data_IF_814364643250
#
_entry.id   IF_814364643250
#
_cell.length_a   1.000
_cell.length_b   1.000
_cell.length_c   1.000
_cell.angle_alpha   90.00
_cell.angle_beta   90.00
_cell.angle_gamma   90.00
#
_symmetry.space_group_name_H-M   'P 1'
#
loop_
_entity.id
_entity.type
_entity.pdbx_description
1 polymer ?
#
# COMPACT_ATOMS: atom_id res chain seq x y z
N UNK A 1 -3.73 -20.95 11.26
CA UNK A 1 -3.23 -20.37 10.19
C UNK A 1 -2.22 -19.08 10.78
N UNK A 2 -3.04 -18.12 11.24
CA UNK A 2 -2.42 -16.71 11.58
C UNK A 2 -1.23 -16.44 12.36
N UNK A 3 -0.72 -17.57 13.27
CA UNK A 3 0.28 -18.13 14.06
C UNK A 3 1.66 -18.30 12.97
N UNK A 4 1.26 -19.54 11.73
CA UNK A 4 2.27 -19.50 11.04
C UNK A 4 2.91 -18.65 10.16
N UNK A 5 1.98 -17.77 9.68
CA UNK A 5 1.90 -16.38 8.91
C UNK A 5 3.39 -15.39 9.72
N UNK A 6 3.01 -15.15 10.95
CA UNK A 6 3.83 -14.36 11.75
C UNK A 6 5.06 -15.10 12.17
N UNK A 7 4.78 -16.26 12.48
CA UNK A 7 6.29 -16.83 12.50
C UNK A 7 7.30 -16.82 11.51
N UNK A 8 6.63 -16.97 9.98
CA UNK A 8 7.07 -16.98 8.83
C UNK A 8 7.80 -15.34 8.60
N UNK A 9 6.94 -14.47 8.78
CA UNK A 9 7.68 -13.00 8.58
C UNK A 9 8.71 -12.70 9.71
N UNK A 10 8.60 -13.07 11.02
CA UNK A 10 9.73 -13.05 11.66
C UNK A 10 11.36 -13.97 11.59
N UNK A 11 10.77 -14.70 11.17
CA UNK A 11 12.28 -16.00 9.97
C UNK A 11 12.76 -15.35 9.34
N UNK A 12 12.09 -14.62 8.25
CA UNK A 12 12.61 -13.72 7.24
C UNK A 12 13.01 -12.43 7.63
N UNK A 13 12.51 -11.81 8.81
CA UNK A 13 13.48 -10.45 9.32
C UNK A 13 14.91 -11.23 10.33
N UNK A 14 14.80 -12.27 10.47
CA UNK A 14 16.16 -12.85 11.08
C UNK A 14 16.94 -13.46 10.20
N UNK A 15 17.06 -14.06 9.08
CA UNK A 15 17.16 -14.25 8.11
C UNK A 15 18.17 -13.13 7.00
N UNK A 16 17.45 -12.31 7.08
CA UNK A 16 18.12 -11.00 6.40
C UNK A 16 18.94 -10.39 7.53
N UNK A 17 18.85 -10.36 8.65
CA UNK A 17 19.94 -9.73 9.64
C UNK A 17 21.04 -10.63 9.87
N UNK A 18 20.86 -11.85 9.22
CA UNK A 18 22.14 -12.70 9.22
C UNK A 18 22.77 -12.88 8.08
N UNK A 19 22.62 -11.94 6.76
CA UNK A 19 23.22 -11.99 5.66
C UNK A 19 24.01 -10.84 5.59
N UNK A 20 24.00 -10.08 6.56
CA UNK A 20 24.72 -8.75 6.06
C UNK A 20 26.15 -8.26 6.95
N UNK A 21 26.91 -9.48 7.14
CA UNK A 21 28.22 -9.56 7.02
C UNK A 21 29.39 -9.90 6.87
N UNK A 22 29.02 -9.59 5.19
CA UNK A 22 30.09 -9.50 4.61
C UNK A 22 30.04 -7.84 3.82
N UNK A 23 31.05 -6.72 3.28
CA UNK A 23 31.35 -5.92 2.91
C UNK A 23 30.17 -5.20 1.94
N UNK A 24 29.50 -4.07 2.32
CA UNK A 24 27.68 -3.49 1.96
C UNK A 24 27.85 -3.55 0.32
N UNK A 25 27.74 -4.51 -0.29
CA UNK A 25 27.08 -4.80 -1.69
C UNK A 25 25.52 -4.43 -0.91
N UNK A 26 24.46 -2.99 -1.57
CA UNK A 26 23.23 -2.68 -0.79
C UNK A 26 22.76 -4.13 -1.44
N UNK A 27 22.00 -5.10 -0.41
CA UNK A 27 21.24 -6.12 -0.93
C UNK A 27 20.00 -5.42 -2.00
N UNK A 28 20.41 -6.44 -3.14
CA UNK A 28 18.91 -6.27 -3.89
C UNK A 28 17.51 -6.51 -3.02
N UNK A 29 17.78 -7.61 -2.04
CA UNK A 29 16.30 -7.82 -1.11
C UNK A 29 16.44 -7.03 -0.43
N UNK A 30 14.87 -6.29 0.41
CA UNK A 30 14.62 -6.06 1.63
C UNK A 30 13.23 -6.45 1.86
N UNK A 31 13.85 -6.55 3.32
CA UNK A 31 12.27 -7.08 4.25
C UNK A 31 11.64 -6.13 5.52
N UNK A 32 10.81 -5.62 4.88
CA UNK A 32 9.86 -4.82 5.97
C UNK A 32 9.09 -5.05 6.90
N UNK A 33 8.67 -4.71 7.95
CA UNK A 33 7.40 -4.83 8.96
C UNK A 33 6.61 -4.11 9.11
N UNK A 34 5.65 -3.91 10.09
CA UNK A 34 4.70 -2.85 10.11
C UNK A 34 3.52 -3.01 11.24
N UNK A 35 3.43 -2.33 12.01
CA UNK A 35 2.28 -3.19 13.08
C UNK A 35 1.83 -1.55 12.96
N UNK A 36 0.11 -1.53 12.98
CA UNK A 36 -0.65 -0.50 12.60
C UNK A 36 -1.70 -0.51 13.41
N UNK A 37 -2.35 0.60 14.00
CA UNK A 37 -3.36 0.96 14.66
C UNK A 37 -4.68 0.62 13.50
N UNK A 38 -4.58 1.00 12.28
CA UNK A 38 -5.40 0.52 11.46
C UNK A 38 -5.07 0.52 10.40
N UNK A 39 -5.05 -0.05 9.23
CA UNK A 39 -4.90 -0.48 7.77
C UNK A 39 -5.57 0.44 7.42
N UNK A 40 -5.20 1.69 6.61
CA UNK A 40 -5.93 2.36 5.81
C UNK A 40 -5.26 2.58 4.12
N UNK A 41 -6.45 2.31 3.24
CA UNK A 41 -5.71 2.72 1.31
C UNK A 41 -7.07 3.61 1.07
N UNK A 42 -6.68 4.33 0.31
CA UNK A 42 -7.13 5.19 -0.56
C UNK A 42 -8.51 6.15 -0.24
N UNK A 43 -8.34 6.39 0.81
CA UNK A 43 -9.62 7.11 1.89
C UNK A 43 -10.32 6.05 2.36
N UNK A 44 -10.31 4.66 2.78
CA UNK A 44 -11.00 3.51 3.52
C UNK A 44 -10.05 3.13 4.36
N UNK A 45 -10.78 2.75 5.68
CA UNK A 45 -10.65 1.76 6.60
C UNK A 45 -10.55 0.71 6.18
N UNK A 46 -9.33 -0.37 5.91
CA UNK A 46 -9.76 -1.50 5.69
C UNK A 46 -9.48 -2.52 6.81
N UNK A 47 -8.63 -2.51 8.02
CA UNK A 47 -8.78 -3.55 9.03
C UNK A 47 -8.48 -2.25 10.31
N UNK A 48 -8.53 -3.10 11.30
CA UNK A 48 -7.86 -2.14 12.41
C UNK A 48 -6.65 -2.79 12.71
N UNK A 49 -6.57 -2.70 14.10
CA UNK A 49 -5.13 -3.40 14.13
C UNK A 49 -4.55 -4.37 13.45
N UNK A 50 -3.29 -4.10 12.50
CA UNK A 50 -3.12 -5.36 11.82
C UNK A 50 -1.25 -5.23 11.53
N UNK A 51 -0.62 -6.32 11.57
CA UNK A 51 0.39 -6.56 11.09
C UNK A 51 0.84 -6.42 9.65
N UNK A 52 1.56 -6.17 8.88
CA UNK A 52 2.26 -6.33 7.64
C UNK A 52 3.61 -7.06 6.87
N UNK A 53 3.55 -7.46 5.88
CA UNK A 53 5.13 -7.81 5.87
C UNK A 53 5.34 -7.79 4.49
N UNK A 54 6.28 -7.14 3.93
CA UNK A 54 6.71 -6.64 2.69
C UNK A 54 8.21 -7.78 2.52
N UNK A 55 8.45 -7.86 1.35
CA UNK A 55 9.47 -8.44 0.69
C UNK A 55 9.62 -8.37 -0.45
N UNK A 56 10.65 -6.88 -0.69
CA UNK A 56 10.81 -6.55 -2.37
C UNK A 56 12.29 -6.88 -2.40
N UNK A 57 12.27 -6.81 -3.84
CA UNK A 57 13.75 -7.42 -4.75
C UNK A 57 13.50 -5.93 -5.89
N UNK A 58 14.67 -5.44 -6.01
CA UNK A 58 14.97 -3.90 -6.61
C UNK A 58 15.84 -4.30 -7.52
N UNK A 59 16.30 -4.07 -8.67
CA UNK A 59 17.05 -4.03 -9.90
C UNK A 59 16.89 -2.72 -10.73
N UNK A 60 17.93 -1.95 -11.32
CA UNK A 60 17.99 -1.64 -12.26
C UNK A 60 16.34 -0.71 -12.59
N UNK A 61 16.18 0.16 -11.49
CA UNK A 61 15.17 0.45 -11.94
C UNK A 61 13.42 -0.22 -11.61
N UNK A 62 13.50 -1.83 -12.09
CA UNK A 62 12.80 -2.86 -11.98
C UNK A 62 12.65 -3.09 -10.28
N UNK A 63 11.53 -3.43 -10.04
CA UNK A 63 11.03 -4.21 -8.33
C UNK A 63 9.86 -5.29 -8.71
N UNK A 64 9.92 -6.17 -7.89
CA UNK A 64 9.02 -6.94 -7.71
C UNK A 64 8.61 -7.17 -6.01
N UNK A 65 7.46 -7.00 -5.86
CA UNK A 65 7.04 -6.46 -4.12
C UNK A 65 5.96 -8.26 -3.55
N UNK A 66 6.30 -8.21 -2.85
CA UNK A 66 5.38 -9.55 -1.88
C UNK A 66 4.79 -8.77 -0.50
N UNK A 67 3.43 -8.42 -0.59
CA UNK A 67 3.10 -7.87 0.55
C UNK A 67 1.80 -8.24 1.35
N UNK A 68 1.80 -8.18 2.76
CA UNK A 68 0.93 -9.14 3.52
C UNK A 68 0.44 -8.75 4.55
N UNK A 69 -0.67 -8.71 4.60
CA UNK A 69 -1.31 -7.75 5.42
C UNK A 69 -2.36 -8.80 6.24
N UNK A 70 -2.37 -8.57 7.78
CA UNK A 70 -3.13 -9.78 8.46
C UNK A 70 -3.92 -8.84 9.43
N UNK A 71 -5.32 -9.09 10.09
CA UNK A 71 -5.71 -8.21 11.15
C UNK A 71 -5.22 -9.13 12.57
N UNK A 72 -4.96 -8.14 13.40
CA UNK A 72 -4.62 -8.68 15.20
C UNK A 72 -5.72 -8.92 15.82
N UNK A 73 -6.47 -9.79 16.07
CA UNK A 73 -7.23 -10.15 16.83
C UNK A 73 -8.70 -10.02 17.06
N UNK A 74 -9.78 -9.37 16.67
CA UNK A 74 -11.18 -10.12 16.36
C UNK A 74 -11.71 -9.91 15.00
N UNK A 75 -10.48 -8.85 14.36
CA UNK A 75 -10.83 -9.05 12.65
C UNK A 75 -10.68 -9.59 12.13
N UNK A 76 -11.05 -10.45 10.85
CA UNK A 76 -11.03 -11.58 10.21
C UNK A 76 -10.56 -11.15 9.02
N UNK A 77 -9.14 -9.94 8.72
CA UNK A 77 -8.88 -9.55 7.47
C UNK A 77 -7.22 -10.35 6.75
N UNK A 78 -7.28 -10.78 6.07
CA UNK A 78 -6.04 -11.37 5.60
C UNK A 78 -6.00 -10.83 4.02
N UNK A 79 -4.92 -10.15 3.79
CA UNK A 79 -4.38 -9.51 2.08
C UNK A 79 -3.24 -10.41 1.69
N UNK A 80 -2.81 -10.72 0.33
CA UNK A 80 -1.66 -11.01 -0.23
C UNK A 80 -1.99 -10.16 -1.71
N UNK A 81 -0.46 -9.42 -1.75
CA UNK A 81 -0.71 -8.64 -2.61
C UNK A 81 0.92 -8.63 -3.62
N UNK A 82 0.70 -8.89 -4.76
CA UNK A 82 2.07 -9.06 -5.96
C UNK A 82 2.10 -7.59 -6.99
N UNK A 83 3.55 -6.89 -6.60
CA UNK A 83 3.72 -5.64 -7.57
C UNK A 83 4.68 -5.79 -8.36
N UNK A 84 4.47 -5.71 -9.54
CA UNK A 84 5.45 -5.66 -10.78
C UNK A 84 5.61 -4.17 -10.92
N UNK A 85 6.85 -3.45 -10.89
CA UNK A 85 7.24 -1.95 -10.65
C UNK A 85 8.27 -2.13 -11.97
N UNK A 86 8.41 -0.87 -12.87
CA UNK A 86 9.29 -0.22 -13.37
C UNK A 86 9.16 1.14 -13.60
N UNK A 87 10.09 1.74 -13.02
CA UNK A 87 10.56 2.82 -12.87
C UNK A 87 11.99 3.76 -13.75
N UNK A 88 11.75 4.63 -14.35
CA UNK A 88 12.84 5.31 -15.22
C UNK A 88 12.52 6.94 -15.17
N UNK A 89 13.74 6.88 -14.58
CA UNK A 89 13.69 8.85 -14.61
C UNK A 89 12.47 9.64 -14.21
N UNK A 90 11.91 8.77 -12.68
CA UNK A 90 10.90 9.35 -12.67
C UNK A 90 9.69 9.00 -13.10
N UNK A 91 9.26 8.64 -14.30
CA UNK A 91 8.34 7.69 -15.05
C UNK A 91 8.13 6.74 -13.90
N UNK A 92 6.76 6.19 -14.24
CA UNK A 92 6.83 4.44 -13.45
C UNK A 92 5.66 3.87 -14.42
N UNK A 93 5.44 2.64 -14.71
CA UNK A 93 4.50 1.80 -14.69
C UNK A 93 4.79 0.70 -13.19
N UNK A 94 3.39 0.45 -12.67
CA UNK A 94 3.22 -1.02 -12.29
C UNK A 94 1.88 -1.73 -12.44
N UNK A 95 1.94 -3.20 -12.36
CA UNK A 95 0.92 -4.11 -12.25
C UNK A 95 0.77 -4.76 -11.08
N UNK A 96 -0.56 -4.74 -10.31
CA UNK A 96 -0.31 -4.84 -8.91
C UNK A 96 -1.48 -6.06 -8.99
N UNK A 97 -1.67 -7.39 -8.31
CA UNK A 97 -2.55 -8.45 -8.08
C UNK A 97 -3.06 -8.24 -6.65
N UNK A 98 -3.69 -7.37 -6.15
CA UNK A 98 -4.33 -7.44 -5.10
C UNK A 98 -5.49 -8.67 -4.98
N UNK A 99 -5.25 -9.72 -3.14
CA UNK A 99 -6.03 -10.49 -2.80
C UNK A 99 -6.55 -10.73 -1.57
N UNK A 100 -7.65 -10.04 -1.62
CA UNK A 100 -8.39 -9.48 -0.30
C UNK A 100 -9.34 -10.56 0.14
N UNK A 101 -9.04 -11.27 1.55
CA UNK A 101 -9.45 -12.43 1.62
C UNK A 101 -9.63 -11.62 3.43
N UNK A 102 -11.47 -11.88 3.56
CA UNK A 102 -12.00 -12.00 4.97
C UNK A 102 -11.70 -13.00 6.09
N UNK A 103 -12.06 -13.85 6.06
CA UNK A 103 -12.45 -15.38 6.65
C UNK A 103 -11.02 -16.04 6.96
N UNK A 104 -10.73 -16.46 5.06
CA UNK A 104 -9.84 -17.77 4.95
C UNK A 104 -9.00 -17.07 4.26
N UNK A 105 -7.48 -17.09 3.98
CA UNK A 105 -6.25 -17.40 3.26
C UNK A 105 -7.08 -17.62 1.90
N UNK A 106 -7.60 -17.34 0.64
CA UNK A 106 -7.90 -18.09 -0.46
C UNK A 106 -7.29 -18.07 -1.86
N UNK A 107 -6.25 -17.37 -1.46
CA UNK A 107 -5.37 -16.73 -2.60
C UNK A 107 -5.71 -17.37 -3.87
N UNK A 108 -5.89 -18.76 -3.99
CA UNK A 108 -6.03 -20.13 -5.26
C UNK A 108 -7.58 -19.89 -5.63
N UNK A 109 -8.44 -18.94 -4.98
CA UNK A 109 -10.34 -19.00 -5.15
C UNK A 109 -10.21 -18.53 -6.71
N UNK A 110 -11.41 -18.64 -6.95
CA UNK A 110 -11.90 -18.01 -8.63
C UNK A 110 -11.51 -16.46 -8.15
N UNK A 111 -10.69 -16.13 -9.51
CA UNK A 111 -9.76 -14.49 -9.70
C UNK A 111 -10.90 -13.86 -9.87
N UNK A 112 -12.49 -13.68 -10.46
CA UNK A 112 -13.30 -12.74 -10.29
C UNK A 112 -13.84 -12.28 -9.14
N UNK A 113 -13.36 -13.24 -7.64
CA UNK A 113 -13.85 -13.22 -6.57
C UNK A 113 -13.40 -12.21 -5.11
N UNK A 114 -12.16 -13.05 -5.64
CA UNK A 114 -10.84 -12.76 -4.48
C UNK A 114 -9.53 -11.73 -4.86
N UNK A 115 -9.26 -11.69 -6.40
CA UNK A 115 -8.30 -11.19 -6.91
C UNK A 115 -8.90 -9.27 -7.47
N UNK A 116 -7.92 -8.49 -7.41
CA UNK A 116 -7.92 -7.38 -8.64
C UNK A 116 -6.72 -6.65 -8.91
N UNK A 117 -6.58 -6.59 -10.06
CA UNK A 117 -5.49 -6.78 -11.56
C UNK A 117 -5.60 -5.30 -11.18
N UNK A 118 -4.42 -4.20 -11.24
CA UNK A 118 -4.66 -2.99 -11.48
C UNK A 118 -3.25 -2.54 -12.14
N UNK A 119 -3.70 -1.40 -13.11
CA UNK A 119 -2.42 -1.29 -13.80
C UNK A 119 -2.19 0.61 -13.39
N UNK A 120 -1.19 0.74 -12.83
CA UNK A 120 -0.66 2.11 -12.37
C UNK A 120 0.65 2.60 -13.46
N UNK A 121 0.45 4.31 -13.61
CA UNK A 121 1.18 4.58 -14.33
C UNK A 121 1.34 6.14 -13.59
N UNK A 122 2.55 6.54 -13.38
CA UNK A 122 2.83 7.92 -12.57
C UNK A 122 4.58 8.19 -13.15
N UNK A 123 4.35 9.56 -12.35
CA UNK A 123 5.48 10.13 -12.77
C UNK A 123 6.05 10.66 -11.15
N UNK A 124 7.10 10.72 -10.75
CA UNK A 124 7.79 10.77 -9.91
C UNK A 124 8.68 12.17 -10.10
N UNK A 125 8.33 13.65 -9.77
CA UNK A 125 9.08 14.87 -10.01
C UNK A 125 10.52 14.76 -9.03
N UNK A 126 10.44 14.10 -8.27
CA UNK A 126 11.80 14.33 -6.93
C UNK A 126 13.20 13.41 -7.81
N UNK A 127 12.79 12.80 -8.65
CA UNK A 127 13.82 12.14 -9.90
C UNK A 127 14.70 13.42 -10.67
N UNK A 128 14.02 14.68 -10.76
CA UNK A 128 14.30 15.51 -11.88
C UNK A 128 14.56 16.65 -11.10
N UNK A 129 14.00 16.94 -10.56
CA UNK A 129 13.60 18.68 -9.68
C UNK A 129 13.67 18.82 -8.40
N UNK A 130 14.40 17.54 -7.93
CA UNK A 130 14.25 17.88 -6.29
C UNK A 130 12.70 18.27 -5.75
N UNK A 131 11.71 18.63 -6.20
CA UNK A 131 10.09 18.88 -5.68
C UNK A 131 10.17 17.19 -5.09
N UNK A 132 9.36 16.90 -4.07
CA UNK A 132 8.83 15.71 -3.77
C UNK A 132 7.56 15.78 -3.81
N UNK A 133 6.97 15.46 -5.19
CA UNK A 133 5.72 15.67 -6.05
C UNK A 133 5.38 14.12 -6.52
N UNK A 134 4.53 13.90 -6.42
CA UNK A 134 4.17 12.40 -7.25
C UNK A 134 2.77 12.63 -8.02
N UNK A 135 2.38 12.18 -9.20
CA UNK A 135 1.13 11.96 -9.83
C UNK A 135 1.21 10.56 -10.67
N UNK A 136 -0.13 10.00 -9.79
CA UNK A 136 -0.20 8.57 -10.38
C UNK A 136 -1.93 8.73 -11.14
N UNK A 137 -1.78 7.76 -12.31
CA UNK A 137 -3.20 6.97 -12.28
C UNK A 137 -3.13 5.90 -12.47
N UNK A 138 -4.24 5.09 -12.18
CA UNK A 138 -4.78 3.62 -11.69
C UNK A 138 -5.57 3.64 -12.34
N UNK A 139 -5.89 2.32 -12.57
CA UNK A 139 -7.37 1.28 -13.11
C UNK A 139 -7.19 0.18 -12.73
N UNK A 140 -8.26 -0.80 -12.82
CA UNK A 140 -8.59 -2.16 -12.20
C UNK A 140 -9.07 -2.53 -13.72
N UNK A 141 -8.24 -3.46 -14.16
CA UNK A 141 -8.64 -4.08 -15.31
C UNK A 141 -8.72 -5.48 -15.26
N UNK A 142 -9.00 -6.35 -14.40
CA UNK A 142 -9.71 -7.64 -13.89
C UNK A 142 -9.92 -8.13 -12.94
N UNK A 143 -10.43 -8.79 -12.54
CA UNK A 143 -10.61 -9.40 -11.04
C UNK A 143 -12.07 -8.95 -10.56
N UNK A 144 -12.62 -8.62 -8.89
CA UNK A 144 -13.61 -8.53 -8.64
C UNK A 144 -13.96 -7.07 -8.77
N UNK A 145 -13.15 -6.22 -9.41
CA UNK A 145 -14.15 -5.01 -9.85
C UNK A 145 -15.01 -5.44 -10.86
N UNK A 146 -16.18 -5.25 -10.58
CA UNK A 146 -17.41 -5.81 -11.14
C UNK A 146 -18.64 -5.09 -10.99
N UNK A 147 -18.99 -4.49 -12.41
CA UNK A 147 -20.35 -3.95 -12.39
C UNK A 147 -21.51 -5.05 -11.99
N UNK A 148 -22.86 -4.11 -11.28
CA UNK A 148 -24.02 -5.05 -11.43
C UNK A 148 -24.34 -6.31 -12.24
N UNK A 149 -24.38 -5.93 -13.68
CA UNK A 149 -24.36 -6.47 -14.87
C UNK A 149 -23.03 -7.77 -14.73
N UNK A 150 -22.39 -8.03 -14.11
CA UNK A 150 -21.15 -8.91 -14.36
C UNK A 150 -20.29 -8.50 -15.42
N UNK A 151 -20.01 -7.19 -15.87
CA UNK A 151 -19.04 -6.84 -16.50
C UNK A 151 -17.80 -6.40 -15.99
N UNK A 152 -16.75 -6.41 -16.34
CA UNK A 152 -15.74 -5.36 -15.87
C UNK A 152 -16.10 -4.26 -15.36
N UNK A 153 -15.21 -3.44 -14.25
CA UNK A 153 -16.41 -2.08 -13.33
C UNK A 153 -14.70 -0.70 -14.43
N UNK A 154 -13.75 -1.33 -14.34
CA UNK A 154 -12.66 -0.39 -14.45
C UNK A 154 -12.64 0.44 -14.07
N UNK A 155 -12.82 0.67 -12.73
CA UNK A 155 -12.94 1.74 -11.32
C UNK A 155 -11.13 2.15 -11.58
N UNK A 156 -11.16 3.59 -11.72
CA UNK A 156 -10.09 4.10 -11.57
C UNK A 156 -10.34 5.84 -10.50
N UNK A 157 -8.88 5.40 -10.39
CA UNK A 157 -7.57 6.70 -9.08
C UNK A 157 -6.92 7.14 -9.25
N UNK A 158 -6.49 8.43 -9.09
CA UNK A 158 -5.78 9.55 -9.50
C UNK A 158 -4.96 9.92 -8.00
N UNK A 159 -4.23 9.85 -7.73
CA UNK A 159 -2.84 10.57 -6.71
C UNK A 159 -2.27 11.59 -7.13
N UNK A 160 -1.83 12.54 -6.32
CA UNK A 160 -1.17 13.27 -6.23
C UNK A 160 -1.16 13.39 -5.00
N UNK A 161 0.41 13.10 -5.05
CA UNK A 161 1.61 12.98 -3.71
C UNK A 161 2.37 14.30 -3.46
N UNK A 162 2.31 14.43 -2.12
CA UNK A 162 3.68 15.47 -1.69
C UNK A 162 4.32 14.86 -0.61
N UNK A 163 5.53 14.82 -0.93
CA UNK A 163 6.21 13.79 0.64
C UNK A 163 7.56 14.78 0.72
N UNK A 164 7.47 15.84 1.55
CA UNK A 164 8.85 16.46 1.69
C UNK A 164 9.48 15.99 3.31
N UNK A 165 10.82 15.97 3.26
CA UNK A 165 11.29 15.94 4.73
C UNK A 165 12.04 17.38 4.58
N UNK A 166 11.58 17.12 6.20
CA UNK A 166 12.13 18.60 6.90
C UNK A 166 13.21 18.44 7.85
N UNK A 167 13.81 19.48 7.45
CA UNK A 167 15.55 19.33 8.10
C UNK A 167 15.58 18.64 9.72
N UNK A 168 14.49 18.59 10.40
CA UNK A 168 14.58 17.98 11.93
C UNK A 168 14.66 16.51 11.71
N UNK A 169 14.30 15.78 10.36
CA UNK A 169 14.49 14.42 9.86
C UNK A 169 12.98 13.89 10.22
N UNK A 170 11.82 14.59 9.94
CA UNK A 170 10.75 14.46 9.80
C UNK A 170 10.07 14.28 8.92
N UNK A 171 9.38 13.53 8.07
CA UNK A 171 9.02 12.64 7.00
C UNK A 171 7.23 13.43 6.87
N UNK A 172 7.00 14.16 5.81
CA UNK A 172 5.36 14.47 5.91
C UNK A 172 5.14 13.68 4.72
N UNK A 173 3.97 12.93 4.62
CA UNK A 173 2.84 12.12 3.26
C UNK A 173 2.01 12.74 3.29
N UNK A 174 1.68 13.83 2.34
CA UNK A 174 0.15 14.26 1.71
C UNK A 174 -0.06 13.89 0.68
N UNK A 175 -1.37 13.29 0.72
CA UNK A 175 -2.06 12.84 -0.58
C UNK A 175 -2.96 13.34 -0.94
N UNK A 176 -3.78 13.82 -2.19
CA UNK A 176 -5.00 13.92 -2.63
C UNK A 176 -5.18 12.94 -3.80
N UNK A 177 -6.19 12.14 -3.50
CA UNK A 177 -6.55 11.26 -4.38
C UNK A 177 -8.18 11.69 -5.12
N UNK A 178 -8.76 11.14 -6.21
CA UNK A 178 -9.40 11.14 -6.84
C UNK A 178 -10.04 10.24 -7.34
N UNK A 179 -11.24 9.65 -7.44
CA UNK A 179 -11.72 8.76 -8.20
C UNK A 179 -12.81 9.09 -9.54
N UNK A 180 -12.51 8.21 -10.75
CA UNK A 180 -13.97 8.57 -11.81
C UNK A 180 -14.54 7.45 -11.69
N UNK A 181 -16.00 7.39 -10.86
CA UNK A 181 -16.82 6.19 -10.71
C UNK A 181 -18.54 6.67 -11.41
N UNK A 182 -19.21 5.76 -11.93
CA UNK A 182 -20.56 6.10 -12.28
C UNK A 182 -21.49 4.24 -12.04
N UNK A 183 -22.32 4.68 -12.82
CA UNK A 183 -23.22 3.22 -13.06
C UNK A 183 -22.77 2.45 -13.50
N UNK A 184 -21.73 2.67 -14.74
CA UNK A 184 -21.22 1.69 -15.61
C UNK A 184 -20.02 0.83 -14.79
N UNK A 185 -19.62 1.55 -13.87
CA UNK A 185 -18.55 1.22 -13.47
C UNK A 185 -19.12 0.47 -11.81
N UNK A 186 -18.05 -0.22 -10.92
CA UNK A 186 -18.47 -0.43 -9.65
C UNK A 186 -17.75 0.61 -9.01
N UNK A 187 -18.58 0.90 -8.00
CA UNK A 187 -18.14 1.73 -6.86
C UNK A 187 -17.25 1.44 -6.02
N UNK A 188 -16.32 1.88 -5.98
CA UNK A 188 -14.66 1.14 -5.25
C UNK A 188 -13.93 2.66 -4.18
N UNK A 189 -14.19 3.27 -4.78
CA UNK A 189 -13.71 4.58 -3.87
C UNK A 189 -14.30 5.50 -3.54
N UNK A 190 -15.87 5.47 -3.84
CA UNK A 190 -16.76 6.81 -4.00
C UNK A 190 -18.29 6.21 -3.75
N UNK A 191 -19.20 6.64 -3.16
CA UNK A 191 -20.56 6.59 -3.19
C UNK A 191 -21.28 7.36 -4.24
N UNK A 192 -20.32 8.22 -4.94
CA UNK A 192 -21.11 9.66 -5.87
C UNK A 192 -20.64 9.11 -7.44
N UNK A 193 -21.48 9.18 -8.36
CA UNK A 193 -21.17 9.05 -9.29
C UNK A 193 -20.09 10.49 -10.01
N UNK A 194 -19.55 10.42 -11.41
CA UNK A 194 -18.58 11.56 -11.38
C UNK A 194 -17.06 11.21 -11.09
N UNK A 195 -16.72 12.65 -11.13
CA UNK A 195 -15.80 12.54 -10.66
C UNK A 195 -15.21 13.06 -9.32
N UNK A 196 -14.81 12.16 -8.43
CA UNK A 196 -14.76 13.28 -6.58
C UNK A 196 -13.92 13.11 -5.96
N UNK A 197 -13.21 13.64 -5.17
CA UNK A 197 -12.29 13.73 -4.18
C UNK A 197 -12.61 12.51 -3.43
N UNK A 198 -12.10 11.34 -3.07
CA UNK A 198 -12.40 10.25 -2.44
C UNK A 198 -10.94 9.77 -1.29
N UNK A 199 -9.98 10.65 -1.29
CA UNK A 199 -8.51 10.37 -0.59
C UNK A 199 -8.20 12.03 -0.05
N UNK A 200 -8.18 11.82 0.93
CA UNK A 200 -7.54 12.99 1.41
C UNK A 200 -6.30 12.54 3.02
N UNK A 201 -5.01 12.65 2.21
CA UNK A 201 -3.57 12.24 3.50
C UNK A 201 -3.26 13.16 4.12
N UNK A 202 -2.97 13.31 5.42
CA UNK A 202 -1.81 14.08 6.07
C UNK A 202 -1.00 12.91 6.85
N UNK A 203 0.15 12.46 6.55
CA UNK A 203 1.20 11.65 7.25
C UNK A 203 2.06 12.21 7.85
N UNK A 204 3.09 11.57 9.06
CA UNK A 204 3.77 12.48 9.78
C UNK A 204 4.63 11.14 9.89
N UNK A 205 6.13 11.02 9.67
CA UNK A 205 6.83 9.90 9.97
C UNK A 205 8.37 10.26 10.75
N UNK A 206 9.19 9.42 11.38
CA UNK A 206 10.73 9.55 11.38
C UNK A 206 11.23 8.19 11.57
N UNK A 207 12.39 8.08 10.70
CA UNK A 207 13.18 7.38 10.65
C UNK A 207 14.65 6.86 11.23
N UNK A 208 14.22 6.43 12.59
CA UNK A 208 16.03 6.13 13.34
C UNK A 208 16.56 4.78 13.04
N UNK A 209 17.98 5.13 12.79
CA UNK A 209 18.77 3.75 12.23
C UNK A 209 19.08 3.11 13.65
N UNK A 210 18.59 2.03 13.87
CA UNK A 210 19.41 0.87 15.27
C UNK A 210 20.58 0.54 14.54
N UNK A 211 21.78 0.98 14.35
CA UNK A 211 23.22 0.59 13.96
C UNK A 211 23.20 -0.86 13.76
N UNK A 212 23.01 -0.81 12.40
CA UNK A 212 23.62 -2.52 11.20
C UNK A 212 22.54 -3.32 11.93
N UNK A 213 21.28 -3.11 12.47
CA UNK A 213 20.50 -3.80 12.89
C UNK A 213 19.16 -3.77 11.87
N UNK A 214 18.54 -2.77 12.15
CA UNK A 214 17.23 -2.51 11.48
C UNK A 214 16.96 -0.94 11.24
N UNK A 215 16.19 -0.45 10.41
CA UNK A 215 15.59 0.97 10.74
C UNK A 215 14.16 0.91 11.53
N UNK A 216 13.77 1.93 12.47
CA UNK A 216 12.35 1.98 12.91
C UNK A 216 11.95 3.17 12.43
N UNK A 217 10.94 3.37 12.16
CA UNK A 217 10.02 4.24 11.36
C UNK A 217 8.64 4.28 12.41
N UNK A 218 8.59 4.83 13.82
CA UNK A 218 6.82 5.50 13.58
C UNK A 218 6.36 6.43 12.96
N UNK A 219 5.41 6.32 12.89
CA UNK A 219 4.26 6.89 12.00
C UNK A 219 3.09 7.27 12.56
N UNK A 220 2.26 8.28 11.97
CA UNK A 220 0.53 8.35 12.17
C UNK A 220 0.27 9.31 11.17
N UNK A 221 -0.76 8.62 10.66
CA UNK A 221 -1.64 9.17 9.31
C UNK A 221 -3.03 9.78 9.69
N UNK A 222 -3.60 10.83 9.23
CA UNK A 222 -5.13 10.85 9.46
C UNK A 222 -5.60 10.81 7.97
N UNK A 223 -6.52 10.24 7.58
CA UNK A 223 -6.96 10.06 5.74
C UNK A 223 -8.00 10.23 6.02
N UNK A 224 -8.91 10.95 4.88
CA UNK A 224 -10.59 11.50 4.69
C UNK A 224 -10.84 10.79 3.69
N UNK A 225 -12.26 10.98 3.40
CA UNK A 225 -12.76 10.18 2.23
C UNK A 225 -14.33 11.33 2.52
N UNK A 226 -13.91 12.62 1.69
CA UNK A 226 -15.51 13.67 1.88
C UNK A 226 -16.47 12.72 0.82
N UNK A 227 -16.71 11.73 0.33
CA UNK A 227 -17.58 11.20 -0.11
C UNK A 227 -18.91 10.76 1.01
N UNK A 228 -17.66 9.96 1.60
CA UNK A 228 -18.41 8.88 2.87
C UNK A 228 -18.76 7.68 2.50
N UNK A 229 -17.53 7.20 2.08
CA UNK A 229 -17.58 6.09 1.17
C UNK A 229 -16.96 4.96 2.57
N UNK A 230 -17.29 3.62 2.71
CA UNK A 230 -17.00 2.82 4.05
C UNK A 230 -18.20 2.88 4.89
N UNK A 231 -18.11 1.91 5.91
CA UNK A 231 -18.63 1.99 7.08
C UNK A 231 -18.28 2.41 7.99
N UNK A 232 -17.29 3.01 8.55
CA UNK A 232 -16.65 3.95 9.60
C UNK A 232 -16.86 5.00 9.50
N UNK A 233 -17.08 5.44 8.57
CA UNK A 233 -17.24 7.37 8.91
C UNK A 233 -16.40 8.00 7.78
N UNK A 234 -16.33 9.12 7.82
CA UNK A 234 -15.75 9.93 6.75
C UNK A 234 -14.03 10.57 7.46
N UNK A 235 -13.56 10.06 8.03
CA UNK A 235 -12.15 10.51 8.75
C UNK A 235 -11.67 8.98 9.43
N UNK A 236 -10.32 9.18 9.11
CA UNK A 236 -9.73 7.51 9.82
C UNK A 236 -8.08 8.31 10.83
N UNK A 237 -8.13 7.42 11.53
CA UNK A 237 -6.79 7.74 11.96
C UNK A 237 -6.26 6.55 11.97
N UNK A 238 -4.53 6.57 11.83
CA UNK A 238 -3.91 5.03 12.45
C UNK A 238 -1.99 5.53 13.03
N UNK A 239 -1.95 4.91 13.72
CA UNK A 239 -0.43 5.25 14.49
C UNK A 239 0.11 3.78 14.18
N UNK A 240 1.53 3.69 13.74
CA UNK A 240 1.89 2.42 13.52
C UNK A 240 3.37 2.72 13.66
N UNK A 241 4.45 1.87 13.67
CA UNK A 241 5.73 1.61 13.64
C UNK A 241 6.09 0.23 12.55
N UNK A 242 6.97 1.20 11.64
CA UNK A 242 7.36 0.09 10.83
C UNK A 242 8.80 -0.62 10.95
N UNK A 243 9.96 -1.46 10.72
CA UNK A 243 10.94 -2.05 10.83
C UNK A 243 11.63 -2.31 9.29
N UNK A 244 12.93 -2.06 8.98
CA UNK A 244 13.35 -2.12 7.37
C UNK A 244 14.73 -2.90 8.16
N UNK A 245 14.84 -4.03 7.56
CA UNK A 245 16.18 -4.67 7.08
C UNK A 245 16.77 -4.81 6.28
#
# INVERSE_FOLDING_TARGET
>A
MKKIFLTAMMAAAVLSAAAQEEEAVESPLTFETNLNSNALWRGTHVTGLSAEGIINYSVAGFSAVVDAISAIGKDDYNELDFYINYQFKGAFVSLTDYSWTMDKFEYFGPYKEYHFLELGVGYDFSEITNLPLSISYNVMLAGANRTADDKQGYSSYIEIGFAPSLACGIDLDIALGMALEGEETALMYTKKDGFNVCNTKFGVSKTYNLKNFCTVTPNVNIMCNPTGFGDHGEAYFSAGVGFAF
#
